data_IF_644361102146
#
_entry.id   IF_644361102146
#
_cell.length_a   1.000
_cell.length_b   1.000
_cell.length_c   1.000
_cell.angle_alpha   90.00
_cell.angle_beta   90.00
_cell.angle_gamma   90.00
#
_symmetry.space_group_name_H-M   'P 1'
#
loop_
_entity.id
_entity.type
_entity.pdbx_description
1 polymer ?
#
# COMPACT_ATOMS: atom_id res chain seq x y z
N UNK A 1 2.09 -103.95 -2.87
CA UNK A 1 1.82 -103.36 -1.43
C UNK A 1 2.22 -102.34 -1.05
N UNK A 2 1.62 -101.05 -1.10
CA UNK A 2 1.91 -99.71 -0.19
C UNK A 2 2.47 -98.92 -1.10
N UNK A 3 1.51 -97.91 -1.25
CA UNK A 3 1.52 -96.52 -1.88
C UNK A 3 2.86 -95.40 -1.14
N UNK A 4 3.64 -94.85 -1.99
CA UNK A 4 4.20 -93.54 -1.97
C UNK A 4 3.42 -92.11 -2.60
N UNK A 5 3.06 -91.18 -1.60
CA UNK A 5 2.48 -90.41 -1.86
C UNK A 5 3.19 -89.29 -2.64
N UNK A 6 3.03 -88.86 -3.71
CA UNK A 6 3.21 -87.63 -4.67
C UNK A 6 2.80 -86.58 -3.29
N UNK A 7 3.60 -85.22 -2.87
CA UNK A 7 3.51 -84.03 -2.65
C UNK A 7 3.41 -83.20 -3.70
N UNK A 8 2.94 -82.97 -4.24
CA UNK A 8 2.75 -81.75 -5.35
C UNK A 8 3.26 -80.35 -4.59
N UNK A 9 3.96 -79.75 -4.78
CA UNK A 9 4.59 -78.12 -4.36
C UNK A 9 3.90 -77.10 -5.30
N UNK A 10 2.44 -76.66 -4.71
CA UNK A 10 1.83 -75.69 -5.81
C UNK A 10 2.51 -74.63 -5.69
N UNK A 11 3.15 -73.65 -6.47
CA UNK A 11 3.47 -72.48 -6.10
C UNK A 11 2.22 -71.31 -6.53
N UNK A 12 2.03 -70.77 -5.37
CA UNK A 12 0.87 -69.64 -6.18
C UNK A 12 1.44 -68.53 -6.50
N UNK A 13 1.22 -68.25 -7.67
CA UNK A 13 2.11 -66.95 -8.30
C UNK A 13 0.53 -65.88 -7.72
N UNK A 14 0.78 -65.21 -6.52
CA UNK A 14 0.18 -64.16 -6.06
C UNK A 14 0.48 -62.69 -6.71
N UNK A 15 -0.11 -62.42 -8.00
CA UNK A 15 0.42 -61.24 -8.64
C UNK A 15 -1.11 -60.23 -7.95
N UNK A 16 -0.15 -59.50 -7.24
CA UNK A 16 -0.59 -58.10 -6.46
C UNK A 16 -0.78 -57.19 -7.54
N UNK A 17 -2.19 -57.22 -7.78
CA UNK A 17 -2.40 -56.28 -8.66
C UNK A 17 -2.70 -54.62 -7.51
N UNK A 18 -1.80 -53.96 -7.64
CA UNK A 18 -1.66 -52.87 -6.97
C UNK A 18 -2.69 -51.76 -8.00
N UNK A 19 -4.18 -52.05 -7.09
CA UNK A 19 -4.63 -50.35 -7.47
C UNK A 19 -4.47 -49.21 -6.66
N UNK A 20 -3.93 -48.53 -7.83
CA UNK A 20 -3.44 -46.96 -7.37
C UNK A 20 -4.71 -46.45 -7.77
N UNK A 21 -5.59 -45.86 -6.67
CA UNK A 21 -6.50 -45.11 -6.43
C UNK A 21 -5.89 -43.93 -6.39
N UNK A 22 -5.92 -43.44 -7.62
CA UNK A 22 -5.67 -42.07 -7.72
C UNK A 22 -6.48 -41.12 -7.14
N UNK A 23 -6.16 -40.51 -6.02
CA UNK A 23 -6.25 -39.41 -5.66
C UNK A 23 -5.62 -38.18 -5.69
N UNK A 24 -6.65 -37.61 -7.07
CA UNK A 24 -6.11 -36.52 -7.14
C UNK A 24 -6.19 -35.44 -5.88
N UNK A 25 -5.22 -35.63 -5.70
CA UNK A 25 -4.92 -34.15 -4.42
C UNK A 25 -4.94 -32.97 -5.59
N UNK A 26 -5.85 -32.41 -5.67
CA UNK A 26 -5.85 -31.21 -5.98
C UNK A 26 -4.96 -30.38 -5.41
N UNK A 27 -3.88 -29.88 -6.14
CA UNK A 27 -2.86 -29.22 -6.03
C UNK A 27 -3.50 -27.81 -5.10
N UNK A 28 -3.28 -27.30 -4.27
CA UNK A 28 -3.92 -26.44 -3.72
C UNK A 28 -3.41 -25.26 -5.11
N UNK A 29 -5.04 -24.72 -5.32
CA UNK A 29 -4.63 -23.85 -6.35
C UNK A 29 -4.01 -22.46 -5.90
N UNK A 30 -2.65 -22.54 -6.45
CA UNK A 30 -1.69 -21.17 -6.54
C UNK A 30 -2.22 -20.17 -6.97
N UNK A 31 -3.33 -19.82 -6.39
CA UNK A 31 -4.15 -18.46 -6.71
C UNK A 31 -3.49 -16.90 -5.99
N UNK A 32 -2.49 -16.25 -6.95
CA UNK A 32 -2.72 -14.90 -6.89
C UNK A 32 -3.51 -13.84 -6.29
N UNK A 33 -4.64 -14.31 -6.20
CA UNK A 33 -5.69 -13.68 -5.81
C UNK A 33 -6.10 -13.46 -4.42
N UNK A 34 -6.12 -11.89 -3.99
CA UNK A 34 -6.32 -11.47 -2.75
C UNK A 34 -7.55 -10.62 -2.71
N UNK A 35 -8.15 -10.32 -1.41
CA UNK A 35 -9.09 -9.31 -1.83
C UNK A 35 -8.93 -8.21 -2.31
N UNK A 36 -7.95 -7.44 -1.92
CA UNK A 36 -7.17 -6.42 -2.73
C UNK A 36 -7.44 -6.75 -4.14
N UNK A 37 -7.20 -7.13 -4.49
CA UNK A 37 -7.23 -7.25 -6.07
C UNK A 37 -8.59 -7.35 -6.62
N UNK A 38 -9.88 -8.52 -5.98
CA UNK A 38 -10.91 -7.99 -6.73
C UNK A 38 -11.53 -6.58 -5.92
N UNK A 39 -11.07 -6.19 -5.30
CA UNK A 39 -11.69 -4.80 -5.17
C UNK A 39 -10.52 -3.93 -6.40
N UNK A 40 -9.59 -4.02 -6.31
CA UNK A 40 -9.06 -3.05 -7.34
C UNK A 40 -9.43 -3.30 -8.93
N UNK A 41 -9.46 -4.67 -9.15
CA UNK A 41 -9.68 -5.17 -11.12
C UNK A 41 -11.25 -4.72 -10.98
N UNK A 42 -12.41 -4.86 -10.33
CA UNK A 42 -13.56 -4.27 -11.26
C UNK A 42 -14.13 -3.30 -11.20
N UNK A 43 -14.27 -2.59 -12.47
CA UNK A 43 -14.69 -1.20 -12.52
C UNK A 43 -13.78 0.13 -13.17
N UNK A 44 -14.28 0.77 -14.05
CA UNK A 44 -13.73 2.36 -13.86
C UNK A 44 -15.05 2.91 -13.13
N UNK A 45 -15.35 2.85 -12.10
CA UNK A 45 -16.07 3.21 -11.28
C UNK A 45 -15.64 2.88 -10.10
N UNK A 46 -15.66 3.84 -8.89
CA UNK A 46 -15.06 3.57 -7.60
C UNK A 46 -15.90 2.49 -6.93
N UNK A 47 -15.60 1.74 -6.38
CA UNK A 47 -16.07 0.47 -5.43
C UNK A 47 -16.80 0.96 -4.29
N UNK A 48 -17.59 0.54 -4.34
CA UNK A 48 -18.87 0.49 -2.75
C UNK A 48 -18.29 -0.14 -2.05
N UNK A 49 -18.05 -0.18 -0.53
CA UNK A 49 -17.65 -0.77 0.41
C UNK A 49 -18.56 -0.82 1.34
N UNK A 50 -19.11 -1.82 2.20
CA UNK A 50 -19.75 -1.62 3.05
C UNK A 50 -18.88 -2.17 4.60
N UNK A 51 -18.88 -1.61 5.60
CA UNK A 51 -17.92 -2.07 6.99
C UNK A 51 -18.81 -1.88 8.17
N UNK A 52 -19.70 -3.22 8.44
CA UNK A 52 -20.09 -3.15 9.72
C UNK A 52 -19.84 -3.30 10.52
N UNK A 53 -19.83 -3.03 12.03
CA UNK A 53 -19.04 -2.96 13.35
C UNK A 53 -19.78 -2.28 13.95
N UNK A 54 -19.33 -2.89 15.59
CA UNK A 54 -19.59 -1.49 16.34
C UNK A 54 -18.33 -0.46 16.37
N UNK A 55 -18.80 0.75 15.71
CA UNK A 55 -18.01 1.89 15.44
C UNK A 55 -17.72 2.45 16.71
N UNK A 56 -18.81 3.33 17.34
CA UNK A 56 -18.70 3.64 18.33
C UNK A 56 -17.71 3.04 19.15
N UNK A 57 -17.90 1.38 19.72
CA UNK A 57 -16.49 0.87 20.50
C UNK A 57 -15.01 0.98 19.42
N UNK A 58 -15.04 1.10 18.54
CA UNK A 58 -13.81 1.06 17.34
C UNK A 58 -13.37 2.38 17.82
N UNK A 59 -14.14 3.66 17.62
CA UNK A 59 -13.47 4.95 17.74
C UNK A 59 -13.14 5.50 19.26
N UNK A 60 -13.66 4.88 20.25
CA UNK A 60 -13.78 5.20 21.93
C UNK A 60 -12.10 4.42 21.97
N UNK A 61 -12.23 3.34 22.01
CA UNK A 61 -10.96 1.95 22.40
C UNK A 61 -10.42 2.28 21.23
N UNK A 62 -9.87 3.16 20.21
CA UNK A 62 -8.68 3.18 18.94
C UNK A 62 -7.76 2.77 19.46
N UNK A 63 -7.21 2.85 20.67
CA UNK A 63 -5.73 3.35 21.55
C UNK A 63 -4.97 2.06 21.78
N UNK A 64 -6.35 0.87 22.17
CA UNK A 64 -6.19 -0.27 22.74
C UNK A 64 -5.41 -1.23 21.67
N UNK A 65 -6.00 -0.56 20.21
CA UNK A 65 -5.77 -1.70 19.22
C UNK A 65 -6.62 -3.40 19.28
N UNK A 66 -7.34 -3.32 19.95
CA UNK A 66 -8.22 -4.71 20.60
C UNK A 66 -9.02 -4.76 18.68
N UNK A 67 -8.94 -6.26 18.64
CA UNK A 67 -9.80 -6.56 17.59
C UNK A 67 -11.19 -6.87 17.79
N UNK A 68 -12.22 -5.99 17.16
CA UNK A 68 -13.70 -6.78 17.10
C UNK A 68 -14.53 -7.08 16.09
N UNK A 69 -14.91 -8.14 16.02
CA UNK A 69 -16.22 -8.33 15.14
C UNK A 69 -16.30 -7.44 14.25
N UNK A 70 -16.53 -7.60 12.65
CA UNK A 70 -17.63 -7.25 11.65
C UNK A 70 -17.80 -7.82 10.55
N UNK A 71 -18.92 -7.18 9.64
CA UNK A 71 -18.76 -7.94 8.27
C UNK A 71 -18.32 -6.83 7.23
N UNK A 72 -17.44 -7.32 6.06
CA UNK A 72 -17.26 -6.45 5.40
C UNK A 72 -17.82 -7.18 3.88
N UNK A 73 -18.48 -6.08 3.15
CA UNK A 73 -19.22 -6.37 2.04
C UNK A 73 -18.86 -5.60 0.71
N UNK A 74 -18.87 -6.06 -0.45
CA UNK A 74 -19.00 -5.10 -1.75
C UNK A 74 -19.34 -5.78 -3.11
N UNK A 75 -20.07 -5.08 -3.60
CA UNK A 75 -20.39 -5.94 -4.88
C UNK A 75 -18.84 -6.57 -5.90
N UNK A 76 -19.24 -7.81 -7.06
CA UNK A 76 -18.37 -8.23 -7.38
C UNK A 76 -18.78 -8.29 -8.89
N UNK A 77 -18.19 -8.21 -10.03
CA UNK A 77 -18.34 -8.24 -11.50
C UNK A 77 -19.26 -8.74 -11.93
N UNK A 78 -19.58 -9.87 -11.42
CA UNK A 78 -21.06 -10.78 -11.98
C UNK A 78 -22.19 -9.97 -11.22
N UNK A 79 -22.10 -8.93 -10.77
CA UNK A 79 -22.94 -8.43 -10.25
C UNK A 79 -23.44 -9.03 -8.32
N UNK A 80 -22.82 -9.65 -8.39
CA UNK A 80 -23.11 -10.60 -6.83
C UNK A 80 -22.75 -10.16 -5.75
N UNK A 81 -22.81 -9.93 -4.46
CA UNK A 81 -22.38 -9.24 -3.16
C UNK A 81 -22.05 -10.45 -2.47
N UNK A 82 -20.48 -10.23 -2.41
CA UNK A 82 -19.25 -10.78 -1.32
C UNK A 82 -19.10 -10.29 -0.05
N UNK A 83 -19.79 -10.98 0.70
CA UNK A 83 -19.57 -10.93 2.66
C UNK A 83 -18.73 -11.64 2.87
N UNK A 84 -17.97 -11.00 3.85
CA UNK A 84 -16.66 -11.64 4.36
C UNK A 84 -16.63 -11.07 6.37
N UNK A 85 -16.86 -12.10 7.06
CA UNK A 85 -17.09 -12.15 8.59
C UNK A 85 -15.31 -11.59 8.66
N UNK A 86 -14.88 -10.59 9.26
CA UNK A 86 -13.99 -10.41 9.46
C UNK A 86 -13.54 -9.60 10.66
N UNK A 87 -12.23 -9.51 11.11
CA UNK A 87 -11.85 -8.76 12.53
C UNK A 87 -11.07 -7.61 12.34
N UNK A 88 -11.50 -6.70 12.88
CA UNK A 88 -11.22 -5.32 12.67
C UNK A 88 -10.02 -4.33 14.26
N UNK A 89 -9.49 -3.66 13.85
CA UNK A 89 -8.93 -2.53 14.96
C UNK A 89 -8.40 -1.54 13.88
N UNK A 90 -8.01 -0.56 15.29
CA UNK A 90 -7.77 0.84 14.52
C UNK A 90 -6.13 0.59 14.35
N UNK A 91 -5.41 1.41 13.63
CA UNK A 91 -3.70 0.84 13.22
C UNK A 91 -2.92 2.54 13.03
N UNK A 92 -1.87 2.41 13.03
CA UNK A 92 -1.45 3.87 13.05
C UNK A 92 -0.98 4.53 14.44
N UNK A 93 -0.26 5.58 14.40
CA UNK A 93 0.37 6.52 15.62
C UNK A 93 -0.34 8.03 15.55
N UNK A 94 0.04 8.70 14.83
CA UNK A 94 -0.93 10.20 15.10
C UNK A 94 -2.21 10.06 14.54
N UNK A 95 -2.81 9.47 13.61
CA UNK A 95 -4.28 9.59 13.15
C UNK A 95 -4.71 8.87 14.43
N UNK A 96 -4.42 8.04 14.87
CA UNK A 96 -5.22 7.95 16.32
C UNK A 96 -5.95 8.49 17.60
N UNK A 97 -4.74 9.71 17.34
CA UNK A 97 -5.02 10.99 18.47
C UNK A 97 -5.86 11.84 17.97
N UNK A 98 -5.50 11.78 16.34
CA UNK A 98 -5.89 13.37 16.03
C UNK A 98 -7.31 13.12 15.14
N UNK A 99 -7.42 12.17 14.77
CA UNK A 99 -8.80 11.85 13.72
C UNK A 99 -10.06 11.01 14.46
N UNK A 100 -11.27 11.04 14.53
CA UNK A 100 -12.10 10.68 14.69
C UNK A 100 -12.32 8.84 13.87
N UNK A 101 -12.02 8.94 12.99
CA UNK A 101 -11.79 7.86 12.06
C UNK A 101 -10.48 7.15 12.30
N UNK A 102 -9.97 6.22 12.53
CA UNK A 102 -8.40 5.92 12.52
C UNK A 102 -8.50 5.58 11.07
N UNK A 103 -7.50 5.66 10.64
CA UNK A 103 -6.89 4.03 10.17
C UNK A 103 -7.50 2.82 10.43
N UNK A 104 -7.72 1.59 9.81
CA UNK A 104 -8.24 0.41 10.12
C UNK A 104 -7.03 -1.01 9.57
N UNK A 105 -6.99 -1.90 10.10
CA UNK A 105 -6.35 -3.01 9.91
C UNK A 105 -7.83 -4.46 9.86
N UNK A 106 -7.70 -4.66 8.87
CA UNK A 106 -8.98 -5.63 8.90
C UNK A 106 -8.41 -7.36 8.72
N UNK A 107 -9.07 -8.32 9.40
CA UNK A 107 -8.79 -9.19 9.08
C UNK A 107 -9.28 -10.15 8.84
N UNK A 108 -9.28 -10.71 7.78
CA UNK A 108 -10.08 -11.51 7.23
C UNK A 108 -9.42 -13.51 7.65
N UNK A 109 -10.43 -14.10 8.03
CA UNK A 109 -10.37 -15.34 8.54
C UNK A 109 -9.39 -16.46 7.21
N UNK A 110 -8.23 -16.66 7.32
CA UNK A 110 -7.75 -17.74 6.83
C UNK A 110 -8.92 -18.70 6.05
N UNK A 111 -9.51 -19.71 6.43
CA UNK A 111 -10.37 -20.64 6.02
C UNK A 111 -11.43 -19.96 4.93
N UNK A 112 -12.19 -19.10 5.11
CA UNK A 112 -12.99 -18.03 3.77
C UNK A 112 -12.30 -17.63 2.78
N UNK A 113 -10.99 -17.15 2.73
CA UNK A 113 -10.23 -17.04 1.93
C UNK A 113 -9.94 -18.39 0.91
N UNK A 114 -9.58 -19.57 1.88
CA UNK A 114 -9.56 -20.59 1.01
C UNK A 114 -10.52 -21.21 0.11
N UNK A 115 -11.98 -21.06 0.92
CA UNK A 115 -13.17 -21.93 0.79
C UNK A 115 -13.76 -20.45 -0.55
N UNK A 116 -13.21 -19.17 -0.80
CA UNK A 116 -13.23 -18.66 -1.78
C UNK A 116 -12.20 -18.83 -3.34
N UNK A 117 -11.25 -19.40 -2.96
CA UNK A 117 -9.91 -19.55 -4.11
C UNK A 117 -8.99 -18.66 -3.47
N UNK A 118 -8.87 -17.69 -2.52
CA UNK A 118 -8.02 -16.64 -2.55
C UNK A 118 -6.87 -17.49 -1.76
N UNK A 119 -5.55 -16.58 -1.87
CA UNK A 119 -4.63 -16.88 -0.93
C UNK A 119 -4.76 -16.40 0.60
N UNK A 120 -4.36 -17.71 1.57
CA UNK A 120 -4.88 -17.41 2.77
C UNK A 120 -3.77 -16.24 3.23
N UNK A 121 -2.68 -16.46 2.64
CA UNK A 121 -1.19 -15.05 3.03
C UNK A 121 -1.82 -13.97 3.08
N UNK A 122 -3.11 -13.26 2.09
CA UNK A 122 -2.75 -12.05 1.99
C UNK A 122 -4.58 -11.89 3.02
N UNK A 123 -4.35 -12.19 4.28
CA UNK A 123 -5.71 -12.33 5.58
C UNK A 123 -5.94 -10.68 5.86
N UNK A 124 -4.66 -9.82 5.45
CA UNK A 124 -4.84 -8.22 6.04
C UNK A 124 -5.00 -7.46 5.03
N UNK A 125 -6.02 -6.60 5.56
CA UNK A 125 -6.69 -5.52 4.32
C UNK A 125 -6.19 -3.83 5.32
N UNK A 126 -5.56 -3.08 4.81
CA UNK A 126 -5.23 -1.53 5.25
C UNK A 126 -5.87 -0.94 4.62
N UNK A 127 -7.09 -0.13 5.53
CA UNK A 127 -7.72 0.81 4.72
C UNK A 127 -7.75 2.01 5.80
N UNK A 128 -7.43 2.68 5.15
CA UNK A 128 -7.01 4.45 5.79
C UNK A 128 -8.65 4.98 4.98
N UNK A 129 -9.07 5.55 6.00
CA UNK A 129 -10.50 6.23 6.61
C UNK A 129 -10.78 7.77 6.11
N UNK A 130 -11.29 8.70 5.93
CA UNK A 130 -10.89 10.10 6.07
C UNK A 130 -11.10 10.39 7.32
N UNK A 131 -10.39 11.45 7.73
CA UNK A 131 -10.03 11.39 9.32
C UNK A 131 -11.00 12.11 10.28
N UNK A 132 -12.35 12.79 9.41
CA UNK A 132 -13.43 12.87 9.76
C UNK A 132 -14.59 13.35 8.71
N UNK A 133 -15.64 13.16 8.70
CA UNK A 133 -16.69 13.27 7.72
C UNK A 133 -16.76 14.93 7.10
N UNK A 134 -16.79 15.22 6.09
CA UNK A 134 -16.45 16.61 4.93
C UNK A 134 -15.71 16.60 4.43
N UNK A 135 -16.04 17.30 3.32
CA UNK A 135 -15.02 17.82 2.14
C UNK A 135 -13.99 17.75 2.13
N UNK A 136 -13.38 18.74 3.17
CA UNK A 136 -11.93 19.53 3.59
C UNK A 136 -11.05 17.98 4.24
N UNK A 137 -11.67 17.02 4.97
CA UNK A 137 -11.21 15.81 4.78
C UNK A 137 -11.15 14.84 4.07
N UNK A 138 -12.17 14.28 2.84
CA UNK A 138 -11.92 13.98 1.95
C UNK A 138 -11.22 14.53 0.95
N UNK A 139 -11.29 15.18 0.84
CA UNK A 139 -10.23 16.01 0.15
C UNK A 139 -8.50 15.53 0.30
N UNK A 140 -8.76 15.93 1.85
CA UNK A 140 -6.92 15.46 2.32
C UNK A 140 -6.62 13.77 2.26
N UNK A 141 -7.54 12.96 2.09
CA UNK A 141 -7.80 11.69 1.84
C UNK A 141 -7.17 11.38 0.24
N UNK A 142 -7.75 11.90 -0.52
CA UNK A 142 -7.91 12.37 -1.78
C UNK A 142 -6.36 12.70 -3.01
N UNK A 143 -5.75 13.83 -1.94
CA UNK A 143 -5.04 14.28 -2.11
C UNK A 143 -3.75 13.49 -2.00
N UNK A 144 -3.82 12.95 -1.19
CA UNK A 144 -2.47 11.54 -0.25
C UNK A 144 -2.91 10.35 -1.24
N UNK A 145 -3.84 10.16 -1.62
CA UNK A 145 -4.20 8.93 -3.05
C UNK A 145 -3.63 9.99 -4.15
N UNK A 146 -3.42 10.70 -4.35
CA UNK A 146 -2.76 11.22 -5.44
C UNK A 146 -1.69 11.02 -5.26
N UNK A 147 -1.24 11.64 -4.43
CA UNK A 147 0.12 11.76 -4.18
C UNK A 147 1.24 10.15 -4.20
N UNK A 148 0.11 9.35 -4.50
CA UNK A 148 0.98 7.32 -4.13
C UNK A 148 0.33 7.48 -5.90
N UNK A 149 -0.65 8.17 -6.49
CA UNK A 149 -0.55 7.50 -8.24
C UNK A 149 0.73 8.53 -8.44
N UNK A 150 1.30 9.75 -8.21
CA UNK A 150 2.23 10.55 -8.82
C UNK A 150 3.41 9.84 -8.88
N UNK A 151 3.67 8.97 -7.33
CA UNK A 151 4.83 8.01 -6.96
C UNK A 151 5.39 6.52 -8.09
N UNK A 152 3.84 6.44 -8.58
CA UNK A 152 3.90 5.14 -9.48
C UNK A 152 4.61 5.70 -10.94
N UNK A 153 4.65 7.34 -11.53
CA UNK A 153 5.38 7.78 -12.13
C UNK A 153 7.10 7.59 -12.35
N UNK A 154 7.19 7.65 -10.76
CA UNK A 154 8.47 8.61 -10.43
C UNK A 154 9.49 6.61 -10.27
N UNK A 155 8.95 5.38 -9.63
CA UNK A 155 9.63 4.41 -8.90
C UNK A 155 8.37 3.39 -9.94
N UNK A 156 9.56 2.24 -9.75
CA UNK A 156 8.59 1.04 -10.75
C UNK A 156 8.69 0.27 -9.74
N UNK A 157 9.14 0.41 -8.27
CA UNK A 157 8.83 -0.17 -6.90
C UNK A 157 7.87 0.52 -6.48
N UNK A 158 6.85 0.36 -6.05
CA UNK A 158 5.48 1.15 -5.27
C UNK A 158 4.55 0.45 -4.43
N UNK A 159 3.52 0.72 -3.43
CA UNK A 159 2.47 0.07 -2.97
C UNK A 159 1.22 0.30 -3.92
N UNK A 160 0.29 -0.36 -4.21
CA UNK A 160 -0.57 -0.09 -4.89
C UNK A 160 -1.76 0.31 -3.84
N UNK A 161 -2.64 1.24 -4.57
CA UNK A 161 -3.76 2.00 -3.45
C UNK A 161 -4.87 2.04 -4.35
N UNK A 162 -6.18 2.16 -3.67
CA UNK A 162 -7.24 1.79 -4.26
C UNK A 162 -8.55 2.95 -3.59
N UNK A 163 -8.78 3.89 -4.39
CA UNK A 163 -9.91 4.99 -3.80
C UNK A 163 -11.33 4.21 -3.81
N UNK A 164 -11.71 3.92 -2.65
CA UNK A 164 -13.21 3.40 -2.73
C UNK A 164 -13.90 4.54 -1.93
N UNK A 165 -15.68 4.50 -2.45
CA UNK A 165 -16.56 4.75 -1.34
C UNK A 165 -17.05 3.78 -0.41
N UNK A 166 -16.76 4.21 0.80
CA UNK A 166 -16.83 3.34 2.00
C UNK A 166 -18.26 3.96 2.91
N UNK A 167 -18.79 2.86 2.84
CA UNK A 167 -20.46 3.13 4.18
C UNK A 167 -19.71 2.50 5.59
N UNK A 168 -20.00 3.12 6.68
CA UNK A 168 -19.73 2.59 7.95
C UNK A 168 -21.23 2.48 8.59
N UNK A 169 -21.45 0.82 9.19
CA UNK A 169 -22.83 0.09 9.37
C UNK A 169 -22.59 -0.16 10.75
N UNK A 170 -23.53 -0.08 11.42
CA UNK A 170 -23.87 -0.50 12.99
C UNK A 170 -25.18 -1.08 13.05
N UNK A 171 -25.16 -2.47 13.04
CA UNK A 171 -26.27 -2.93 12.35
C UNK A 171 -27.03 -2.49 10.99
N UNK A 172 -28.38 -2.69 11.02
CA UNK A 172 -29.23 -1.78 10.23
C UNK A 172 -28.91 0.04 9.92
N UNK A 173 -28.05 0.81 10.77
CA UNK A 173 -27.87 2.26 10.61
C UNK A 173 -26.87 2.69 10.10
N UNK A 174 -26.82 3.11 9.30
CA UNK A 174 -25.43 3.77 8.27
C UNK A 174 -25.16 4.78 9.28
N UNK A 175 -24.15 5.08 9.39
CA UNK A 175 -23.49 6.16 10.58
C UNK A 175 -22.61 7.37 9.72
N UNK A 176 -21.71 6.51 8.41
CA UNK A 176 -20.89 7.81 7.86
C UNK A 176 -20.94 6.96 6.13
N UNK A 177 -20.63 7.92 5.21
CA UNK A 177 -20.16 7.32 4.01
C UNK A 177 -19.39 8.47 3.31
N UNK A 178 -18.09 8.32 2.92
CA UNK A 178 -17.39 9.11 2.50
C UNK A 178 -16.45 8.15 1.54
N UNK A 179 -14.89 8.82 1.08
CA UNK A 179 -13.66 8.44 0.41
C UNK A 179 -12.80 7.68 1.35
N UNK A 180 -12.46 6.56 0.93
CA UNK A 180 -10.97 5.74 1.69
C UNK A 180 -10.81 5.22 1.06
N UNK A 181 -9.38 4.87 1.74
CA UNK A 181 -8.50 4.03 0.49
C UNK A 181 -7.81 2.51 1.04
N UNK A 182 -7.65 1.84 0.27
CA UNK A 182 -6.63 0.67 0.16
C UNK A 182 -5.23 0.74 0.18
N UNK A 183 -4.72 0.27 0.73
CA UNK A 183 -2.92 0.20 0.66
C UNK A 183 -2.66 -1.12 0.74
N UNK A 184 -2.16 -1.78 -0.73
CA UNK A 184 -1.66 -3.12 -0.89
C UNK A 184 -0.59 -3.28 0.62
N UNK A 185 -0.58 -4.49 1.13
CA UNK A 185 0.16 -5.28 2.37
C UNK A 185 1.53 -5.59 2.22
N UNK A 186 2.52 -5.46 2.99
CA UNK A 186 3.80 -6.05 2.22
C UNK A 186 3.72 -7.46 1.93
N UNK A 187 2.88 -8.77 2.03
CA UNK A 187 2.67 -9.88 1.45
C UNK A 187 2.11 -9.87 0.39
N UNK A 188 1.44 -9.16 -0.15
CA UNK A 188 0.92 -9.11 -1.19
C UNK A 188 1.85 -8.03 -2.06
N UNK A 189 2.86 -7.06 -1.95
CA UNK A 189 3.44 -6.41 -2.61
C UNK A 189 5.12 -7.68 -2.62
N UNK A 190 5.27 -8.15 -1.95
CA UNK A 190 6.30 -8.72 -1.83
C UNK A 190 6.26 -10.61 -2.58
N UNK A 191 4.54 -10.43 -3.01
CA UNK A 191 4.34 -12.05 -4.10
C UNK A 191 4.56 -11.36 -6.16
N UNK A 192 3.36 -9.80 -5.81
CA UNK A 192 3.72 -9.19 -6.84
C UNK A 192 5.10 -8.48 -7.91
N UNK A 193 5.99 -8.03 -6.31
CA UNK A 193 7.76 -7.62 -7.15
C UNK A 193 8.64 -8.53 -6.99
N UNK A 194 7.79 -10.01 -6.70
CA UNK A 194 8.86 -11.14 -6.32
C UNK A 194 9.46 -10.71 -4.90
N UNK A 195 9.97 -9.60 -4.45
CA UNK A 195 10.73 -9.05 -3.63
C UNK A 195 10.43 -9.38 -1.99
N UNK A 196 11.81 -9.54 -1.00
CA UNK A 196 11.87 -10.23 0.22
C UNK A 196 11.69 -8.60 0.64
N UNK A 197 10.88 -8.52 1.92
CA UNK A 197 11.05 -7.46 2.95
C UNK A 197 11.75 -7.76 3.42
N UNK A 198 12.62 -6.13 4.16
CA UNK A 198 14.28 -5.95 4.99
C UNK A 198 13.53 -5.93 6.22
N UNK A 199 13.58 -6.91 7.45
CA UNK A 199 13.44 -7.22 8.46
C UNK A 199 14.31 -6.07 9.70
N UNK A 200 15.42 -5.91 9.49
CA UNK A 200 16.19 -5.42 10.09
C UNK A 200 15.79 -3.68 10.42
N UNK A 201 16.20 -3.79 12.14
CA UNK A 201 15.39 -2.58 12.39
C UNK A 201 15.81 -1.22 11.79
N UNK A 202 17.41 -1.03 11.22
CA UNK A 202 17.78 0.14 10.83
C UNK A 202 18.71 -0.47 9.62
N UNK A 203 18.66 0.93 8.42
CA UNK A 203 19.06 0.82 7.35
C UNK A 203 20.32 2.26 6.95
N UNK A 204 21.41 1.91 5.92
CA UNK A 204 21.66 2.63 6.17
C UNK A 204 21.68 3.18 4.65
N UNK A 205 21.45 4.50 4.21
CA UNK A 205 21.67 4.80 2.78
C UNK A 205 22.42 4.37 1.88
N UNK A 206 23.91 4.27 1.98
CA UNK A 206 25.02 3.55 1.13
C UNK A 206 24.69 1.86 0.62
N UNK A 207 23.73 1.31 1.73
CA UNK A 207 23.13 0.09 1.32
C UNK A 207 22.19 -0.16 0.59
N UNK A 208 21.35 1.00 -0.41
CA UNK A 208 20.40 1.43 -0.77
C UNK A 208 20.77 1.19 -2.14
N UNK A 209 19.95 0.81 -3.54
CA UNK A 209 19.73 1.38 -4.60
C UNK A 209 20.29 2.66 -4.59
N UNK A 210 21.11 3.23 -5.33
CA UNK A 210 21.44 4.88 -5.18
C UNK A 210 20.16 5.44 -6.57
N UNK A 211 19.81 4.98 -7.04
CA UNK A 211 19.22 5.97 -8.35
C UNK A 211 17.73 6.09 -7.74
N UNK A 212 16.96 4.82 -7.27
CA UNK A 212 16.35 4.67 -6.67
C UNK A 212 15.76 5.45 -4.96
N UNK A 213 16.88 5.32 -4.79
CA UNK A 213 16.94 6.11 -3.55
C UNK A 213 16.73 7.68 -3.75
N UNK A 214 17.48 8.26 -4.51
CA UNK A 214 17.32 9.27 -5.44
C UNK A 214 15.88 9.95 -5.77
N UNK A 215 15.84 9.11 -6.79
CA UNK A 215 14.22 9.14 -7.18
C UNK A 215 13.17 9.56 -5.76
N UNK A 216 13.26 8.76 -5.10
CA UNK A 216 12.25 8.30 -3.82
C UNK A 216 12.60 9.95 -3.08
N UNK A 217 14.24 10.36 -2.63
CA UNK A 217 14.21 11.54 -1.67
C UNK A 217 13.59 13.26 -2.82
N UNK A 218 14.12 13.04 -4.19
CA UNK A 218 13.38 14.09 -4.66
C UNK A 218 11.86 14.06 -4.97
N UNK A 219 11.54 13.05 -4.68
CA UNK A 219 9.77 13.17 -4.72
C UNK A 219 9.43 13.00 -3.04
N UNK A 220 9.98 12.90 -2.40
CA UNK A 220 9.31 13.36 -1.09
C UNK A 220 9.58 14.90 -1.25
N UNK A 221 10.71 15.52 -1.62
CA UNK A 221 10.84 16.97 -1.51
C UNK A 221 9.71 17.72 -2.98
N UNK A 222 9.12 17.10 -3.46
CA UNK A 222 8.55 17.52 -4.58
C UNK A 222 7.10 17.55 -4.15
N UNK A 223 6.42 16.57 -3.07
CA UNK A 223 5.47 16.85 -2.41
C UNK A 223 5.56 17.42 -0.81
N UNK A 224 6.96 17.81 -0.78
CA UNK A 224 6.81 18.95 0.57
C UNK A 224 7.26 17.90 1.74
N UNK A 225 7.20 16.76 1.49
CA UNK A 225 7.17 15.51 3.01
C UNK A 225 8.77 15.69 3.34
N UNK A 226 8.47 15.52 4.95
CA UNK A 226 9.37 15.74 5.38
C UNK A 226 9.74 14.35 6.45
N UNK A 227 8.10 13.99 6.57
CA UNK A 227 7.85 12.82 7.63
C UNK A 227 8.59 11.52 7.04
N UNK A 228 10.16 11.75 6.76
CA UNK A 228 10.36 10.28 6.46
C UNK A 228 11.62 9.65 7.03
N UNK A 229 12.71 8.88 7.15
CA UNK A 229 13.66 8.63 7.52
C UNK A 229 14.26 7.40 7.31
N UNK A 230 15.78 6.59 6.66
CA UNK A 230 16.24 5.66 5.88
C UNK A 230 16.33 4.76 7.20
N UNK A 231 16.88 5.47 8.45
CA UNK A 231 17.78 5.05 9.23
C UNK A 231 16.93 3.88 10.10
N UNK A 232 15.74 4.30 10.75
CA UNK A 232 14.44 3.78 11.35
C UNK A 232 13.54 3.17 10.23
N UNK A 233 13.71 3.08 9.25
CA UNK A 233 12.61 3.08 8.19
C UNK A 233 10.80 3.65 8.20
N UNK A 234 11.03 5.18 8.65
CA UNK A 234 10.08 5.64 9.10
C UNK A 234 9.52 5.98 7.69
N UNK A 235 7.94 5.57 7.60
CA UNK A 235 7.23 5.87 6.31
C UNK A 235 7.63 5.59 5.13
N UNK A 236 9.04 4.56 5.49
CA UNK A 236 9.53 3.71 4.29
C UNK A 236 9.58 2.43 4.49
N UNK A 237 9.33 1.29 3.68
CA UNK A 237 9.72 -0.42 3.91
C UNK A 237 10.94 -0.38 2.73
N UNK A 238 11.92 -1.16 3.31
CA UNK A 238 12.81 -1.49 2.50
C UNK A 238 12.63 -3.13 1.68
N UNK A 239 12.91 -3.67 0.40
CA UNK A 239 12.74 -4.74 -0.12
C UNK A 239 14.15 -5.18 -1.05
N UNK A 240 14.39 -6.55 -1.25
CA UNK A 240 15.74 -6.57 -1.93
C UNK A 240 14.47 -7.30 -3.28
N UNK A 241 14.83 -6.74 -4.28
CA UNK A 241 13.88 -7.10 -5.59
C UNK A 241 14.18 -7.46 -6.88
N UNK A 242 13.48 -8.13 -7.40
CA UNK A 242 15.00 -9.21 -8.10
C UNK A 242 15.16 -7.84 -9.46
N UNK A 243 16.28 -7.96 -10.54
CA UNK A 243 16.68 -6.60 -11.11
C UNK A 243 17.47 -5.74 -10.35
N UNK A 244 17.49 -5.31 -9.00
CA UNK A 244 18.50 -4.53 -8.49
C UNK A 244 19.63 -5.07 -7.36
N UNK A 245 20.43 -4.82 -7.53
CA UNK A 245 21.81 -5.13 -6.96
C UNK A 245 21.47 -4.92 -5.10
N UNK A 246 21.01 -4.01 -4.95
CA UNK A 246 20.50 -3.31 -3.45
C UNK A 246 19.82 -3.37 -3.28
N UNK A 247 19.18 -3.44 -1.97
CA UNK A 247 17.86 -2.94 -1.33
C UNK A 247 17.02 -1.93 -1.72
N UNK A 248 15.82 -1.93 -2.51
CA UNK A 248 15.08 -0.54 -3.08
C UNK A 248 14.31 -0.18 -1.61
N UNK A 249 14.47 0.96 -1.43
CA UNK A 249 13.36 1.95 -0.38
C UNK A 249 12.18 2.38 -1.15
N UNK A 250 11.03 2.04 -0.40
CA UNK A 250 9.87 2.03 -1.09
C UNK A 250 8.68 2.89 -0.11
N UNK A 251 8.56 4.62 -0.56
CA UNK A 251 8.17 5.39 0.51
C UNK A 251 6.17 4.63 0.51
N UNK A 252 6.02 5.22 1.87
CA UNK A 252 4.44 5.51 2.11
C UNK A 252 4.04 6.48 2.97
N UNK A 253 2.63 6.07 3.54
CA UNK A 253 2.08 7.37 4.36
C UNK A 253 2.72 8.98 4.02
N UNK A 254 1.60 9.30 2.77
CA UNK A 254 1.97 10.92 2.58
C UNK A 254 1.01 11.62 3.01
N UNK A 255 0.69 11.24 4.10
CA UNK A 255 -0.10 12.55 4.27
C UNK A 255 0.26 13.98 5.39
N UNK A 256 1.34 13.56 5.86
CA UNK A 256 2.01 14.74 6.54
C UNK A 256 2.54 15.56 5.13
N UNK A 257 2.75 15.27 4.69
CA UNK A 257 3.56 16.06 3.25
C UNK A 257 2.52 17.57 2.94
N UNK A 258 3.16 18.22 2.42
CA UNK A 258 2.95 20.05 2.16
C UNK A 258 1.60 19.56 0.87
N UNK A 259 1.86 18.65 -0.03
CA UNK A 259 1.15 18.86 -1.28
C UNK A 259 -0.49 18.02 -0.21
N UNK A 260 -0.47 17.44 0.66
CA UNK A 260 -1.74 17.06 1.08
C UNK A 260 -2.32 18.21 2.19
N UNK A 261 -1.43 18.97 2.68
CA UNK A 261 -1.47 19.75 3.75
C UNK A 261 -2.57 19.55 4.46
N UNK A 262 -2.75 18.36 5.35
CA UNK A 262 -3.31 17.83 7.11
C UNK A 262 -3.89 19.11 7.84
N UNK A 263 -4.32 19.60 8.49
CA UNK A 263 -4.69 20.81 9.76
C UNK A 263 -4.19 20.05 10.55
N UNK A 264 -3.28 18.41 10.99
CA UNK A 264 -2.34 18.16 12.09
C UNK A 264 -1.39 18.06 11.65
N UNK A 265 -0.98 18.15 10.06
CA UNK A 265 0.38 18.12 9.95
C UNK A 265 1.20 19.54 10.41
N UNK A 266 2.56 18.95 10.69
CA UNK A 266 2.65 20.01 11.82
C UNK A 266 4.55 19.80 11.05
N UNK A 267 5.47 20.53 10.86
CA UNK A 267 7.17 20.21 10.58
C UNK A 267 7.57 19.86 11.57
N UNK A 268 8.48 19.04 11.92
CA UNK A 268 9.34 18.38 13.07
C UNK A 268 10.36 19.68 13.72
N UNK A 269 10.59 20.09 14.63
CA UNK A 269 11.23 20.70 15.00
C UNK A 269 13.19 20.23 14.74
N UNK A 270 13.51 19.36 14.29
CA UNK A 270 14.25 18.70 13.34
C UNK A 270 14.68 19.53 12.33
N UNK A 271 13.56 19.71 11.91
CA UNK A 271 13.30 20.36 10.48
C UNK A 271 13.85 22.12 10.40
N UNK A 272 14.70 22.77 9.07
CA UNK A 272 14.23 24.20 9.68
C UNK A 272 13.34 24.89 8.50
N UNK A 273 12.34 24.26 9.22
CA UNK A 273 10.83 25.20 8.06
C UNK A 273 10.01 25.11 9.23
N UNK A 274 8.71 26.31 8.68
CA UNK A 274 7.81 26.67 9.64
C UNK A 274 6.42 26.47 9.45
N UNK A 275 6.47 25.87 7.92
CA UNK A 275 5.32 25.30 7.58
C UNK A 275 5.59 23.90 6.88
N UNK A 276 4.82 23.04 6.42
CA UNK A 276 4.33 21.49 6.28
C UNK A 276 4.40 21.93 4.45
N UNK A 277 3.89 23.24 4.02
CA UNK A 277 4.15 23.78 2.67
C UNK A 277 5.75 23.89 1.82
N UNK A 278 6.64 23.95 2.99
CA UNK A 278 7.95 24.38 2.31
C UNK A 278 8.49 23.42 2.11
N UNK A 279 9.15 23.13 1.15
CA UNK A 279 10.30 22.47 0.66
C UNK A 279 11.56 22.17 1.94
N UNK A 280 11.88 20.81 1.94
CA UNK A 280 12.81 21.02 2.58
C UNK A 280 13.97 19.53 2.39
N UNK A 281 15.07 19.69 1.62
CA UNK A 281 15.17 18.03 0.93
C UNK A 281 16.22 17.46 1.94
N UNK A 282 16.03 16.34 1.85
CA UNK A 282 16.26 15.17 3.46
C UNK A 282 17.23 14.20 2.67
N UNK A 283 17.28 14.25 1.31
CA UNK A 283 18.41 13.61 1.06
C UNK A 283 20.05 13.24 0.71
N UNK A 284 20.44 12.19 1.49
CA UNK A 284 22.25 12.73 1.53
C UNK A 284 23.39 12.14 1.03
N UNK A 285 24.40 12.76 0.79
CA UNK A 285 25.58 12.24 0.30
C UNK A 285 25.05 12.75 -1.40
N UNK A 286 24.39 13.56 -1.86
CA UNK A 286 23.73 13.47 -3.39
C UNK A 286 25.15 14.52 -3.76
N UNK A 287 25.47 14.10 -5.38
CA UNK A 287 26.49 15.00 -6.04
C UNK A 287 25.78 15.50 -6.94
N UNK A 288 26.53 16.68 -7.45
CA UNK A 288 25.66 17.40 -8.76
C UNK A 288 25.75 16.54 -9.74
N UNK A 289 26.36 16.15 -9.84
CA UNK A 289 26.00 14.37 -11.19
C UNK A 289 24.84 14.06 -11.02
N UNK A 290 24.15 13.32 -9.71
CA UNK A 290 23.36 12.75 -9.36
C UNK A 290 21.95 13.81 -9.30
N UNK A 291 21.86 14.90 -8.77
CA UNK A 291 21.19 15.84 -8.63
C UNK A 291 20.47 16.08 -10.21
N UNK A 292 21.29 16.73 -11.33
CA UNK A 292 21.03 17.15 -12.35
C UNK A 292 20.63 15.87 -13.14
N UNK A 293 21.37 14.18 -13.29
CA UNK A 293 20.78 13.48 -13.68
C UNK A 293 19.19 12.91 -13.20
N UNK A 294 18.80 13.45 -11.94
CA UNK A 294 17.83 13.04 -11.19
C UNK A 294 16.73 14.02 -11.54
N UNK A 295 17.07 15.45 -11.43
CA UNK A 295 16.54 16.50 -12.23
C UNK A 295 15.83 16.12 -13.29
N UNK A 296 16.85 15.56 -14.42
CA UNK A 296 16.47 15.45 -16.18
C UNK A 296 15.69 14.43 -15.84
N UNK A 297 15.48 13.35 -14.76
CA UNK A 297 14.77 12.95 -15.02
C UNK A 297 12.98 13.29 -14.24
N UNK A 298 12.77 13.54 -13.57
CA UNK A 298 11.76 14.36 -12.88
C UNK A 298 11.11 15.03 -14.08
N UNK A 299 11.47 15.99 -15.02
CA UNK A 299 11.76 16.95 -15.90
C UNK A 299 10.91 16.16 -17.15
N UNK A 300 11.71 14.61 -17.29
CA UNK A 300 10.90 14.06 -18.67
C UNK A 300 9.31 13.31 -18.73
N UNK A 301 9.13 13.49 -16.61
CA UNK A 301 7.78 13.13 -16.19
C UNK A 301 6.91 14.29 -15.97
N UNK A 302 7.41 15.51 -16.35
CA UNK A 302 6.25 16.97 -16.03
C UNK A 302 5.26 16.39 -15.99
N UNK A 303 4.97 16.77 -17.94
CA UNK A 303 3.69 16.50 -18.41
C UNK A 303 2.93 15.03 -17.81
N UNK A 304 3.35 13.76 -17.37
CA UNK A 304 2.61 13.00 -17.01
C UNK A 304 2.54 12.78 -15.69
N UNK A 305 3.10 13.75 -14.81
CA UNK A 305 2.60 14.29 -13.61
C UNK A 305 1.51 15.03 -13.07
N UNK A 306 1.64 16.17 -14.32
CA UNK A 306 0.54 17.28 -14.35
C UNK A 306 -0.86 16.87 -14.76
N UNK A 307 -0.22 16.27 -15.94
CA UNK A 307 -2.07 15.36 -16.57
C UNK A 307 -2.51 14.58 -15.70
N UNK A 308 -1.88 13.75 -14.89
CA UNK A 308 -2.19 12.80 -13.58
C UNK A 308 -3.10 13.64 -12.82
N UNK A 309 -2.74 15.34 -12.20
CA UNK A 309 -3.32 15.81 -11.42
C UNK A 309 -4.56 16.77 -12.38
N UNK A 310 -4.33 17.02 -13.41
CA UNK A 310 -5.39 17.56 -14.30
C UNK A 310 -6.90 16.71 -14.45
N UNK A 311 -6.67 15.10 -14.41
CA UNK A 311 -7.54 14.53 -14.26
C UNK A 311 -7.60 14.06 -13.18
N UNK A 312 -7.84 14.23 -12.49
CA UNK A 312 -7.84 13.19 -10.79
C UNK A 312 -9.46 13.44 -10.63
N UNK A 313 -10.36 13.67 -11.41
CA UNK A 313 -11.83 13.94 -10.99
C UNK A 313 -12.55 13.63 -9.85
N UNK A 314 -12.04 13.08 -8.80
CA UNK A 314 -12.09 12.85 -7.27
C UNK A 314 -12.08 14.20 -6.85
N UNK A 315 -10.89 14.81 -7.48
CA UNK A 315 -11.11 16.33 -6.26
C UNK A 315 -11.50 17.40 -7.59
N UNK A 316 -12.09 18.44 -6.93
CA UNK A 316 -12.91 19.44 -7.82
C UNK A 316 -11.28 20.16 -8.76
N UNK A 317 -12.21 20.72 -9.28
CA UNK A 317 -11.32 21.90 -10.17
C UNK A 317 -10.22 22.88 -9.08
N UNK A 318 -11.31 23.36 -8.33
CA UNK A 318 -9.84 24.35 -7.72
C UNK A 318 -9.03 24.12 -6.88
N UNK A 319 -9.21 22.39 -6.34
CA UNK A 319 -8.12 21.32 -5.62
C UNK A 319 -6.89 21.37 -6.80
N UNK A 320 -7.55 20.28 -8.00
CA UNK A 320 -6.60 20.13 -9.06
C UNK A 320 -5.79 21.62 -9.21
N UNK A 321 -5.89 22.69 -9.38
CA UNK A 321 -5.18 23.90 -10.01
C UNK A 321 -4.47 24.39 -9.12
N UNK A 322 -4.58 23.89 -7.72
CA UNK A 322 -4.33 24.31 -6.25
C UNK A 322 -3.11 23.53 -6.49
N UNK A 323 -2.93 21.82 -6.63
CA UNK A 323 -2.23 20.96 -6.58
C UNK A 323 -1.01 21.07 -7.70
N UNK A 324 -1.37 21.49 -8.95
CA UNK A 324 -1.03 22.01 -10.14
C UNK A 324 0.06 22.91 -10.05
N UNK A 325 -0.35 24.39 -9.80
CA UNK A 325 0.27 25.36 -8.99
C UNK A 325 1.44 25.03 -8.31
N UNK A 326 1.27 24.12 -7.30
CA UNK A 326 2.12 23.37 -6.22
C UNK A 326 3.32 22.65 -6.74
N UNK A 327 2.88 21.96 -7.65
CA UNK A 327 3.75 21.19 -8.24
C UNK A 327 4.75 21.56 -9.43
N UNK A 328 4.25 22.63 -9.99
CA UNK A 328 5.10 23.36 -11.02
C UNK A 328 6.18 24.28 -10.35
N UNK A 329 6.01 25.11 -8.86
CA UNK A 329 7.15 25.26 -8.00
C UNK A 329 8.25 24.34 -8.04
N UNK A 330 7.98 22.91 -8.14
CA UNK A 330 9.31 21.96 -7.43
C UNK A 330 9.59 21.94 -8.89
N UNK A 331 8.74 21.81 -10.39
CA UNK A 331 9.52 21.82 -12.00
C UNK A 331 10.50 22.96 -12.33
N UNK A 332 9.96 24.35 -11.20
CA UNK A 332 10.95 25.80 -11.41
C UNK A 332 12.31 25.57 -10.98
N UNK A 333 11.92 24.56 -9.74
CA UNK A 333 13.49 24.59 -9.86
C UNK A 333 14.70 23.65 -10.13
N UNK A 334 13.77 22.94 -10.97
CA UNK A 334 14.80 21.74 -11.52
C UNK A 334 14.89 22.39 -13.28
N UNK A 335 14.43 23.63 -13.55
CA UNK A 335 14.48 23.98 -14.61
C UNK A 335 16.13 24.66 -14.76
N UNK A 336 16.59 25.29 -13.65
CA UNK A 336 17.82 25.64 -12.98
C UNK A 336 18.79 25.30 -12.68
N UNK A 337 19.99 24.86 -13.02
CA UNK A 337 21.07 24.28 -12.50
C UNK A 337 21.94 24.48 -11.13
N UNK A 338 21.72 26.37 -11.34
CA UNK A 338 22.05 27.15 -9.90
C UNK A 338 20.92 26.46 -8.74
N UNK A 339 20.03 26.36 -9.53
CA UNK A 339 18.96 26.12 -7.82
C UNK A 339 18.90 24.46 -7.45
N UNK A 340 18.88 23.63 -8.53
CA UNK A 340 18.95 22.70 -8.76
C UNK A 340 20.23 21.96 -7.48
N UNK A 341 21.42 22.83 -7.70
CA UNK A 341 22.93 22.51 -6.83
C UNK A 341 22.67 22.99 -5.56
N UNK A 342 21.56 23.93 -5.73
CA UNK A 342 22.03 24.72 -3.81
C UNK A 342 20.79 23.69 -3.42
N UNK A 343 19.74 23.54 -3.96
CA UNK A 343 18.47 22.51 -2.93
C UNK A 343 19.06 21.12 -2.69
N UNK A 344 19.64 20.74 -3.75
CA UNK A 344 19.59 18.64 -3.86
C UNK A 344 21.26 18.39 -3.51
N UNK A 345 22.38 19.02 -3.55
CA UNK A 345 23.64 18.60 -3.48
C UNK A 345 23.90 18.60 -1.83
N UNK A 346 24.60 17.39 -1.44
CA UNK A 346 24.94 17.35 -0.03
C UNK A 346 25.91 16.53 0.12
N UNK A 347 26.57 17.19 1.21
CA UNK A 347 28.11 16.77 1.78
C UNK A 347 28.38 15.76 2.62
N UNK A 348 26.97 15.66 3.50
CA UNK A 348 26.95 15.10 4.57
C UNK A 348 26.52 14.01 4.45
#
# INVERSE_FOLDING_TARGET
>A
MRKLQLLGVFFYSMTLTLFVSGQSAVAPADSSHSIFELLTHEHDSIAAVKLETDWVGLIQHKMKEEYQEGVLSFRQADGSTLKLNVKLRARGNMRKQVCLYPPIKIKIPKNQLTHLGLRDTFNDLKLILSCREGKQYEDCLLKEALAYKLYEHISPVYFETKVVKMAGWDGDKEKFVFYAMLIEDDPEFSTRMHAKKIMTETVKTHTLDRETYLKMAFFQYMIANVDWAIHNKHNVSMFFVPGFQKSVPVAYDFDYSGFVSTNYAVPHESVPITSVTQRYFMGQFVTLEEAIKTAAFFQSKKEDILRTCAEYKMLDEKNRQSLEKFLLKFFDVLCDKKKVKREFVTKR
#
